data_IF_335696275875
#
_entry.id   IF_335696275875
#
_cell.length_a   1.000
_cell.length_b   1.000
_cell.length_c   1.000
_cell.angle_alpha   90.00
_cell.angle_beta   90.00
_cell.angle_gamma   90.00
#
_symmetry.space_group_name_H-M   'P 1'
#
loop_
_entity.id
_entity.type
_entity.pdbx_description
1 polymer ?
#
# COMPACT_ATOMS: atom_id res chain seq x y z
N UNK A 1 -27.35 0.99 -8.20
CA UNK A 1 -26.07 0.53 -7.97
C UNK A 1 -25.46 1.34 -8.34
N UNK A 2 -24.57 2.49 -7.67
CA UNK A 2 -23.50 3.90 -7.43
C UNK A 2 -22.18 3.24 -8.37
N UNK A 3 -22.05 3.43 -9.26
CA UNK A 3 -20.67 3.61 -9.70
C UNK A 3 -19.83 4.85 -9.60
N UNK A 4 -19.30 4.79 -8.48
CA UNK A 4 -18.34 5.84 -7.78
C UNK A 4 -17.37 5.81 -8.69
N UNK A 5 -17.01 6.95 -9.82
CA UNK A 5 -16.69 7.54 -10.93
C UNK A 5 -14.58 8.19 -9.92
N UNK A 6 -15.39 8.33 -8.71
CA UNK A 6 -14.30 9.30 -8.32
C UNK A 6 -13.79 8.67 -6.79
N UNK A 7 -13.58 7.17 -6.81
CA UNK A 7 -12.96 6.87 -5.13
C UNK A 7 -11.49 7.71 -4.77
N UNK A 8 -11.41 8.46 -5.24
CA UNK A 8 -10.23 9.50 -4.30
C UNK A 8 -10.25 9.87 -3.03
N UNK A 9 -11.39 10.05 -2.86
CA UNK A 9 -11.71 10.21 -1.22
C UNK A 9 -12.94 9.78 0.02
N UNK A 10 -13.93 8.54 -0.59
CA UNK A 10 -14.56 7.57 0.06
C UNK A 10 -14.32 6.77 0.80
N UNK A 11 -14.17 7.65 2.19
CA UNK A 11 -14.21 6.50 3.77
C UNK A 11 -14.46 5.28 3.60
N UNK A 12 -13.62 4.03 2.88
CA UNK A 12 -14.79 3.21 2.84
C UNK A 12 -14.50 2.29 4.19
N UNK A 13 -15.17 2.33 5.06
CA UNK A 13 -15.50 1.32 6.47
C UNK A 13 -14.42 0.10 6.93
N UNK A 14 -13.56 -0.23 5.88
CA UNK A 14 -12.81 -1.16 6.13
C UNK A 14 -12.12 -0.92 5.13
N UNK A 15 -11.01 -0.17 5.36
CA UNK A 15 -9.63 -0.09 4.55
C UNK A 15 -9.08 -1.66 4.45
N UNK A 16 -8.34 -2.34 3.87
CA UNK A 16 -8.03 -3.61 3.56
C UNK A 16 -6.71 -3.27 4.29
N UNK A 17 -6.32 -4.14 4.86
CA UNK A 17 -5.05 -4.26 5.63
C UNK A 17 -4.03 -5.10 5.01
N UNK A 18 -4.29 -5.77 3.42
CA UNK A 18 -3.29 -6.61 2.99
C UNK A 18 -1.82 -5.96 2.81
N UNK A 19 -2.34 -4.37 2.70
CA UNK A 19 -0.55 -3.84 2.25
C UNK A 19 -0.67 -2.84 3.00
N UNK A 20 0.80 -2.62 4.01
CA UNK A 20 0.89 -1.75 4.67
C UNK A 20 1.13 -0.22 3.99
N UNK A 21 -0.05 -0.17 3.14
CA UNK A 21 0.15 1.48 2.27
C UNK A 21 0.46 3.27 3.55
N UNK A 22 0.32 3.05 4.63
CA UNK A 22 1.00 4.11 5.11
C UNK A 22 2.09 3.88 5.33
N UNK A 23 3.08 2.89 5.59
CA UNK A 23 4.38 2.60 5.36
C UNK A 23 5.44 2.91 4.15
N UNK A 24 4.33 2.43 3.44
CA UNK A 24 5.15 2.25 1.86
C UNK A 24 4.95 3.57 1.42
N UNK A 25 4.03 4.51 1.72
CA UNK A 25 3.71 5.92 1.39
C UNK A 25 4.73 7.14 1.98
N UNK A 26 5.20 6.83 2.84
CA UNK A 26 6.16 7.54 3.58
C UNK A 26 7.75 7.05 2.97
N UNK A 27 7.96 6.07 3.27
CA UNK A 27 9.04 5.26 2.03
C UNK A 27 9.06 5.68 0.65
N UNK A 28 7.71 6.37 0.13
CA UNK A 28 7.98 6.71 -1.41
C UNK A 28 8.19 7.89 -1.31
N UNK A 29 7.89 9.14 -0.24
CA UNK A 29 8.17 10.14 -0.02
C UNK A 29 9.55 10.40 0.61
N UNK A 30 10.29 9.83 1.73
CA UNK A 30 11.34 9.96 2.11
C UNK A 30 12.63 9.53 1.58
N UNK A 31 12.29 8.23 0.91
CA UNK A 31 13.56 6.92 0.21
C UNK A 31 13.68 7.39 -1.53
N UNK A 32 12.70 8.03 -2.05
CA UNK A 32 12.31 8.11 -3.52
C UNK A 32 11.94 9.51 -3.81
N UNK A 33 12.50 10.06 -4.86
CA UNK A 33 12.32 11.41 -5.74
C UNK A 33 11.21 11.02 -6.46
N UNK A 34 10.68 10.24 -5.87
CA UNK A 34 9.23 10.37 -7.19
C UNK A 34 7.89 11.49 -7.03
N UNK A 35 7.33 11.78 -7.92
CA UNK A 35 6.52 12.87 -7.93
C UNK A 35 4.77 12.38 -7.15
N UNK A 36 4.45 13.78 -6.73
CA UNK A 36 3.23 13.39 -6.06
C UNK A 36 1.91 12.29 -6.61
N UNK A 37 1.75 12.86 -7.80
CA UNK A 37 0.99 12.14 -8.97
C UNK A 37 1.44 10.72 -8.48
N UNK A 38 2.83 10.19 -9.38
CA UNK A 38 3.00 8.92 -9.26
C UNK A 38 2.66 8.24 -7.59
N UNK A 39 3.31 8.93 -6.70
CA UNK A 39 3.05 8.27 -5.51
C UNK A 39 1.48 7.90 -4.89
N UNK A 40 0.70 9.06 -5.72
CA UNK A 40 -0.78 8.69 -5.31
C UNK A 40 -1.30 7.50 -6.77
N UNK A 41 -0.83 7.42 -7.51
CA UNK A 41 -0.71 6.36 -8.63
C UNK A 41 -0.84 4.73 -8.18
N UNK A 42 0.73 4.69 -6.80
CA UNK A 42 0.94 3.80 -6.40
C UNK A 42 0.27 3.21 -4.85
N UNK A 43 -0.06 4.11 -4.66
CA UNK A 43 -0.77 3.96 -3.14
C UNK A 43 -2.46 2.99 -4.01
N UNK A 44 -2.81 4.49 -5.05
CA UNK A 44 -4.63 4.07 -5.10
C UNK A 44 -4.27 2.43 -5.94
N UNK A 45 -3.51 1.69 -6.40
CA UNK A 45 -3.45 0.64 -7.44
C UNK A 45 -3.17 -0.46 -6.35
N UNK A 46 -2.43 -0.05 -4.89
CA UNK A 46 -1.79 -1.56 -3.74
C UNK A 46 -3.36 -1.25 -3.10
N UNK A 47 -4.26 -0.28 -3.17
CA UNK A 47 -5.39 -0.23 -2.33
C UNK A 47 -6.45 -1.02 -2.88
N UNK A 48 -6.62 -0.88 -4.24
CA UNK A 48 -7.58 -0.94 -5.15
C UNK A 48 -7.32 -2.59 -5.15
N UNK A 49 -6.11 -3.13 -5.18
CA UNK A 49 -5.68 -4.53 -5.45
C UNK A 49 -5.76 -5.33 -4.11
N UNK A 50 -5.09 -4.87 -2.46
CA UNK A 50 -5.71 -5.17 -1.60
C UNK A 50 -7.32 -5.12 -1.29
N UNK A 51 -7.76 -4.58 -1.91
CA UNK A 51 -9.40 -4.93 -1.52
C UNK A 51 -9.50 -6.02 -2.26
N UNK A 52 -9.50 -6.12 -3.86
CA UNK A 52 -9.73 -7.23 -4.64
C UNK A 52 -9.29 -8.47 -3.77
N UNK A 53 -7.92 -8.48 -2.95
CA UNK A 53 -7.82 -9.99 -2.66
C UNK A 53 -8.12 -10.22 -1.10
N UNK A 54 -8.54 -9.09 -0.69
CA UNK A 54 -9.39 -9.53 0.75
C UNK A 54 -10.65 -9.96 0.35
N UNK A 55 -11.50 -9.37 -0.70
CA UNK A 55 -12.58 -9.76 -1.07
C UNK A 55 -13.00 -11.39 -1.61
N UNK A 56 -11.85 -11.70 -2.44
CA UNK A 56 -11.24 -13.27 -2.73
C UNK A 56 -10.64 -13.95 -1.70
N UNK A 57 -10.53 -13.66 -0.84
CA UNK A 57 -9.90 -14.40 0.74
C UNK A 57 -8.74 -14.87 0.51
N UNK A 58 -7.77 -13.96 -0.72
CA UNK A 58 -6.43 -14.78 -1.33
C UNK A 58 -5.72 -14.53 0.03
N UNK A 59 -4.58 -15.95 0.34
CA UNK A 59 -3.62 -15.97 1.68
C UNK A 59 -2.08 -14.38 1.40
N UNK A 60 -3.04 -13.25 2.75
CA UNK A 60 -1.47 -13.19 2.70
C UNK A 60 0.03 -13.75 2.58
N UNK A 61 0.25 -14.81 2.76
CA UNK A 61 1.26 -15.85 2.97
C UNK A 61 2.08 -15.83 1.18
N UNK A 62 1.43 -14.99 0.50
CA UNK A 62 1.92 -14.47 -1.23
C UNK A 62 2.91 -13.01 -0.87
N UNK A 63 2.27 -12.51 -0.06
CA UNK A 63 3.54 -11.60 0.32
C UNK A 63 4.58 -11.94 0.77
N UNK A 64 5.11 -13.06 1.35
CA UNK A 64 6.30 -13.46 2.22
C UNK A 64 7.37 -13.93 1.01
N UNK A 65 6.86 -14.85 0.17
CA UNK A 65 7.95 -15.64 -0.50
C UNK A 65 8.06 -15.13 -1.90
N UNK A 66 9.55 -15.33 -2.24
CA UNK A 66 9.02 -14.82 -3.96
C UNK A 66 8.69 -13.33 -4.01
N UNK A 67 8.64 -13.03 -5.84
CA UNK A 67 8.60 -12.10 -6.29
C UNK A 67 7.14 -11.79 -5.91
N UNK A 68 6.25 -10.59 -5.74
CA UNK A 68 4.98 -9.77 -4.84
C UNK A 68 4.50 -9.97 -6.51
N UNK A 69 5.10 -8.98 -7.94
CA UNK A 69 4.45 -8.89 -9.10
C UNK A 69 4.31 -10.38 -9.41
N UNK A 70 4.93 -11.41 -9.83
CA UNK A 70 5.13 -12.76 -10.24
C UNK A 70 3.43 -13.88 -8.93
N UNK A 71 4.23 -13.31 -8.24
CA UNK A 71 3.17 -14.30 -7.13
C UNK A 71 1.39 -13.73 -7.44
N UNK A 72 1.13 -12.61 -7.44
CA UNK A 72 -0.12 -11.46 -7.84
C UNK A 72 -0.41 -11.93 -8.64
N UNK A 73 0.21 -12.35 -9.79
CA UNK A 73 -0.11 -11.87 -11.34
C UNK A 73 -1.16 -12.71 -11.96
N UNK A 74 -1.89 -13.44 -11.19
CA UNK A 74 -3.52 -14.21 -11.18
C UNK A 74 -4.41 -13.21 -11.10
N UNK A 75 -4.36 -12.48 -10.24
CA UNK A 75 -5.50 -11.25 -9.62
C UNK A 75 -4.61 -10.14 -9.76
N UNK A 76 -3.84 -9.92 -11.28
CA UNK A 76 -3.89 -8.34 -11.37
C UNK A 76 -4.89 -8.33 -12.70
N UNK A 77 -5.54 -7.14 -12.78
CA UNK A 77 -6.32 -6.57 -14.01
C UNK A 77 -5.49 -6.78 -14.82
N UNK A 78 -6.52 -7.69 -16.15
CA UNK A 78 -5.95 -7.21 -17.37
C UNK A 78 -5.31 -6.26 -18.16
N UNK A 79 -5.91 -5.24 -17.88
CA UNK A 79 -6.03 -4.06 -18.21
C UNK A 79 -4.85 -3.01 -17.45
N UNK A 80 -3.61 -2.40 -17.90
CA UNK A 80 -2.60 -1.84 -17.15
C UNK A 80 -1.63 -2.69 -16.45
N UNK A 81 -1.62 -3.98 -16.25
CA UNK A 81 -1.20 -4.99 -15.80
C UNK A 81 0.24 -4.93 -15.08
N UNK A 82 1.06 -4.40 -16.26
CA UNK A 82 2.34 -3.67 -15.81
C UNK A 82 2.50 -2.46 -14.91
N UNK A 83 1.59 -1.80 -14.87
CA UNK A 83 1.04 -0.68 -13.65
C UNK A 83 1.16 -1.09 -12.34
N UNK A 84 0.34 -2.49 -12.38
CA UNK A 84 0.45 -2.88 -11.15
C UNK A 84 1.72 -3.51 -10.65
N UNK A 85 1.85 -4.23 -11.57
CA UNK A 85 3.32 -5.30 -11.39
C UNK A 85 4.46 -3.67 -11.05
N UNK A 86 4.78 -2.82 -11.49
CA UNK A 86 5.95 -1.30 -11.12
C UNK A 86 5.47 -1.21 -9.75
N UNK A 87 4.53 -1.28 -9.05
CA UNK A 87 3.76 -0.78 -8.12
C UNK A 87 3.96 -1.68 -6.82
N UNK A 88 3.99 -3.18 -7.14
CA UNK A 88 4.07 -4.40 -6.47
C UNK A 88 5.73 -4.50 -6.56
N UNK A 89 6.12 -4.66 -7.08
CA UNK A 89 8.06 -4.14 -7.00
C UNK A 89 8.56 -3.26 -6.43
N UNK A 90 7.68 -1.84 -6.39
CA UNK A 90 8.30 -0.66 -5.49
C UNK A 90 7.91 -1.12 -4.11
N UNK A 91 6.96 -1.83 -4.08
CA UNK A 91 6.08 -2.72 -2.43
C UNK A 91 7.52 -3.23 -1.80
N UNK A 92 7.75 -3.90 -2.89
CA UNK A 92 8.67 -5.13 -2.47
C UNK A 92 9.81 -4.15 -1.92
N UNK A 93 10.23 -3.64 -2.80
CA UNK A 93 11.48 -2.50 -1.87
C UNK A 93 11.78 -2.15 -0.74
N UNK A 94 10.03 -1.18 -0.50
CA UNK A 94 10.08 -1.06 0.87
C UNK A 94 9.99 -2.01 1.78
N UNK A 95 9.84 -3.55 1.56
CA UNK A 95 9.29 -4.45 2.46
C UNK A 95 10.91 -5.20 2.85
N UNK A 96 11.85 -5.07 1.76
CA UNK A 96 13.75 -5.29 2.32
C UNK A 96 13.92 -4.04 3.20
N UNK A 97 13.78 -2.83 2.40
CA UNK A 97 14.33 -1.73 3.20
C UNK A 97 13.43 -1.28 4.38
N UNK A 98 12.25 -1.77 4.97
CA UNK A 98 12.01 -1.59 6.39
C UNK A 98 11.46 -2.96 7.11
N UNK A 99 12.10 -3.86 7.21
CA UNK A 99 12.03 -5.44 7.84
C UNK A 99 11.38 -5.03 9.05
N UNK A 100 11.32 -3.76 9.82
CA UNK A 100 10.77 -3.72 11.09
C UNK A 100 9.99 -2.28 11.06
N UNK A 101 9.63 -1.81 10.41
CA UNK A 101 9.18 -0.09 11.11
C UNK A 101 7.68 -0.28 11.43
N UNK A 102 7.17 -1.08 11.72
CA UNK A 102 5.71 -0.81 12.71
C UNK A 102 6.52 -0.71 14.18
N UNK A 103 7.55 0.77 14.47
CA UNK A 103 7.19 1.29 15.77
C UNK A 103 6.63 2.77 14.82
N UNK A 104 5.20 2.63 15.33
CA UNK A 104 4.16 3.42 15.64
C UNK A 104 5.08 4.57 16.24
N UNK A 105 5.67 5.79 15.87
CA UNK A 105 6.05 6.84 16.91
C UNK A 105 5.00 6.98 17.51
N UNK A 106 4.60 6.35 19.14
CA UNK A 106 3.69 6.81 19.81
C UNK A 106 4.01 8.49 20.03
N UNK A 107 3.06 8.78 19.63
CA UNK A 107 3.26 10.57 19.68
C UNK A 107 3.71 10.87 21.67
N UNK A 108 5.13 10.96 21.63
CA UNK A 108 5.40 10.99 22.52
C UNK A 108 5.23 13.13 23.46
N UNK A 109 3.98 12.75 24.38
CA UNK A 109 3.57 13.87 24.72
C UNK A 109 4.48 14.93 25.24
N UNK A 110 4.53 15.99 24.60
CA UNK A 110 5.54 17.32 25.05
C UNK A 110 4.42 18.05 24.86
N UNK A 111 4.40 18.72 25.41
CA UNK A 111 4.16 19.70 26.63
C UNK A 111 4.19 19.32 28.45
N UNK A 112 5.68 19.32 28.66
CA UNK A 112 5.84 20.29 29.86
C UNK A 112 5.58 20.75 30.82
N UNK A 113 5.58 20.42 31.66
CA UNK A 113 5.65 20.80 33.25
C UNK A 113 5.64 22.45 33.82
N UNK A 114 4.68 22.71 34.49
CA UNK A 114 5.58 23.80 35.49
C UNK A 114 4.37 23.86 36.59
N UNK A 115 4.48 23.66 38.03
CA UNK A 115 3.77 24.29 39.27
C UNK A 115 2.56 24.52 39.68
#
# INVERSE_FOLDING_TARGET
>A
MALCRFCGDLHCKEQSDFFDIIGFKQFLFEQTEMSHGTVREYVVRLRRLGQHLTVNNISRDLLKTGYLDENLEPWLPATSTNNYRIALRKYAQYKVQMPGAIKQKAHAGTTSDIY
#
